data_IF_408692949758
#
_entry.id   IF_408692949758
#
_cell.length_a   1.000
_cell.length_b   1.000
_cell.length_c   1.000
_cell.angle_alpha   90.00
_cell.angle_beta   90.00
_cell.angle_gamma   90.00
#
_symmetry.space_group_name_H-M   'P 1'
#
loop_
_entity.id
_entity.type
_entity.pdbx_description
1 polymer ?
#
# COMPACT_ATOMS: atom_id res chain seq x y z
N UNK A 1 -1.41 21.13 13.08
CA UNK A 1 -2.10 20.36 11.86
C UNK A 1 -3.22 19.31 12.66
N UNK A 2 -4.43 19.15 12.51
CA UNK A 2 -5.31 18.21 13.02
C UNK A 2 -4.61 17.05 13.14
N UNK A 3 -4.50 16.41 14.18
CA UNK A 3 -4.06 15.24 14.17
C UNK A 3 -5.10 13.96 14.19
N UNK A 4 -6.53 14.45 14.56
CA UNK A 4 -7.51 13.25 13.91
C UNK A 4 -7.92 13.45 12.47
N UNK A 5 -8.13 14.47 12.14
CA UNK A 5 -8.08 14.69 10.82
C UNK A 5 -6.90 13.94 9.77
N UNK A 6 -5.94 13.94 10.46
CA UNK A 6 -4.88 13.30 9.76
C UNK A 6 -4.61 11.64 9.87
N UNK A 7 -5.37 11.52 11.14
CA UNK A 7 -5.29 9.55 11.38
C UNK A 7 -6.56 9.77 10.15
N UNK A 8 -7.52 10.06 9.90
CA UNK A 8 -8.37 9.71 9.71
C UNK A 8 -8.68 9.32 8.03
N UNK A 9 -7.53 10.39 7.59
CA UNK A 9 -7.24 10.36 6.33
C UNK A 9 -5.85 9.47 6.12
N UNK A 10 -5.38 8.96 6.82
CA UNK A 10 -4.04 8.11 7.24
C UNK A 10 -4.58 6.11 7.11
N UNK A 11 -6.13 6.38 7.75
CA UNK A 11 -6.74 5.19 7.62
C UNK A 11 -7.18 5.12 6.45
N UNK A 12 -8.56 6.01 6.08
CA UNK A 12 -9.03 5.75 4.69
C UNK A 12 -8.14 5.40 3.31
N UNK A 13 -6.76 6.13 3.29
CA UNK A 13 -5.97 5.41 2.34
C UNK A 13 -5.49 4.26 2.97
N UNK A 14 -5.09 3.70 4.11
CA UNK A 14 -4.56 2.48 4.42
C UNK A 14 -5.80 1.18 3.98
N UNK A 15 -6.92 1.53 3.72
CA UNK A 15 -8.68 0.68 3.93
C UNK A 15 -8.34 0.91 2.09
N UNK A 16 -8.69 1.60 1.37
CA UNK A 16 -8.48 1.69 -0.26
C UNK A 16 -7.22 1.07 -0.79
N UNK A 17 -5.79 1.06 -0.13
CA UNK A 17 -4.80 0.40 -0.22
C UNK A 17 -4.66 -1.48 -0.03
N UNK A 18 -5.67 -1.44 1.09
CA UNK A 18 -6.23 -3.26 0.83
C UNK A 18 -6.86 -3.57 0.38
N UNK A 19 -8.20 -2.81 0.09
CA UNK A 19 -9.22 -2.97 -0.60
C UNK A 19 -8.48 -3.54 -2.18
N UNK A 20 -7.19 -2.46 -3.05
CA UNK A 20 -6.86 -2.73 -3.96
C UNK A 20 -6.27 -4.12 -4.17
N UNK A 21 -5.25 -4.16 -3.30
CA UNK A 21 -4.49 -5.65 -3.13
C UNK A 21 -5.10 -6.63 -3.28
N UNK A 22 -6.32 -6.69 -2.15
CA UNK A 22 -7.25 -7.94 -2.12
C UNK A 22 -8.12 -7.94 -3.74
N UNK A 23 -8.21 -6.93 -4.45
CA UNK A 23 -9.01 -6.86 -5.88
C UNK A 23 -7.57 -7.89 -6.53
N UNK A 24 -6.63 -7.17 -6.41
CA UNK A 24 -5.47 -7.59 -7.28
C UNK A 24 -5.26 -9.36 -7.00
N UNK A 25 -4.79 -9.87 -5.99
CA UNK A 25 -5.22 -11.19 -5.69
C UNK A 25 -6.12 -11.99 -6.21
N UNK A 26 -7.50 -11.47 -6.06
CA UNK A 26 -8.39 -12.26 -6.44
C UNK A 26 -8.56 -12.38 -7.96
N UNK A 27 -7.76 -11.12 -8.78
CA UNK A 27 -7.81 -11.31 -10.22
C UNK A 27 -6.64 -12.02 -11.10
N UNK A 28 -5.67 -12.83 -9.90
CA UNK A 28 -5.13 -13.90 -10.38
C UNK A 28 -3.75 -13.54 -10.52
N UNK A 29 -3.34 -12.45 -9.71
CA UNK A 29 -1.93 -11.72 -9.29
C UNK A 29 -1.54 -12.29 -7.91
N UNK A 30 -0.34 -12.63 -7.68
CA UNK A 30 0.46 -13.65 -6.62
C UNK A 30 1.40 -12.57 -6.20
N UNK A 31 1.88 -12.06 -4.58
CA UNK A 31 2.66 -11.62 -4.35
C UNK A 31 3.90 -12.61 -4.06
N UNK A 32 5.14 -12.47 -4.52
CA UNK A 32 6.32 -12.66 -3.94
C UNK A 32 6.89 -12.91 -3.18
N UNK A 33 7.75 -13.50 -2.38
CA UNK A 33 8.53 -13.19 -1.03
C UNK A 33 9.29 -11.75 -1.24
N UNK A 34 9.59 -11.39 -2.11
CA UNK A 34 9.84 -9.99 -2.01
C UNK A 34 9.20 -9.09 -2.01
N UNK A 35 7.89 -8.98 -1.72
CA UNK A 35 6.88 -8.09 -2.16
C UNK A 35 6.52 -7.64 -3.18
N UNK A 36 7.27 -8.12 -4.37
CA UNK A 36 6.92 -7.66 -5.97
C UNK A 36 6.02 -8.57 -5.76
N UNK A 37 4.93 -7.60 -6.79
CA UNK A 37 3.52 -8.78 -7.55
C UNK A 37 3.91 -9.13 -8.73
N UNK A 38 3.55 -10.57 -9.20
CA UNK A 38 3.41 -11.46 -10.43
C UNK A 38 1.87 -11.21 -11.03
N UNK A 39 1.68 -10.89 -11.84
CA UNK A 39 0.44 -10.51 -12.02
C UNK A 39 0.04 -11.02 -13.47
N UNK A 40 1.30 -12.05 -14.22
CA UNK A 40 1.11 -13.01 -15.40
C UNK A 40 0.06 -13.62 -15.58
N UNK A 41 -0.65 -14.20 -14.41
CA UNK A 41 -1.65 -15.11 -14.16
C UNK A 41 -3.15 -14.11 -14.35
N UNK A 42 -3.35 -12.70 -14.32
CA UNK A 42 -4.26 -12.29 -14.15
C UNK A 42 -5.20 -11.86 -15.07
N UNK A 43 -6.17 -11.70 -14.95
CA UNK A 43 -7.75 -11.61 -16.02
C UNK A 43 -7.85 -10.48 -16.19
N UNK A 44 -7.01 -9.44 -15.69
CA UNK A 44 -6.80 -8.24 -15.93
C UNK A 44 -5.48 -7.71 -16.51
N UNK A 45 -5.59 -7.07 -17.44
CA UNK A 45 -4.31 -6.72 -18.17
C UNK A 45 -3.07 -6.17 -17.20
N UNK A 46 -2.37 -7.03 -17.06
CA UNK A 46 -1.18 -6.71 -16.39
C UNK A 46 -0.24 -5.33 -16.75
N UNK A 47 -0.55 -4.60 -17.24
CA UNK A 47 0.02 -3.11 -17.73
C UNK A 47 -1.15 -2.12 -16.63
N UNK A 48 -2.50 -2.21 -16.84
CA UNK A 48 -3.41 -1.36 -15.73
C UNK A 48 -2.74 -2.02 -14.38
N UNK A 49 -2.65 -3.24 -13.76
CA UNK A 49 -2.72 -3.97 -12.80
C UNK A 49 -1.19 -3.26 -12.23
N UNK A 50 -0.05 -3.24 -12.67
CA UNK A 50 0.97 -3.05 -12.55
C UNK A 50 1.06 -1.02 -12.27
N UNK A 51 0.66 0.00 -12.91
CA UNK A 51 0.19 0.95 -13.01
C UNK A 51 -0.21 1.39 -12.20
N UNK A 52 -1.63 0.69 -11.51
CA UNK A 52 -2.19 0.79 -10.19
C UNK A 52 -1.31 0.22 -8.52
N UNK A 53 -0.92 -0.70 -9.24
CA UNK A 53 0.07 -1.19 -7.64
C UNK A 53 1.11 0.43 -8.09
N UNK A 54 1.77 0.43 -8.47
CA UNK A 54 3.48 1.64 -8.31
C UNK A 54 2.77 3.00 -7.76
N UNK A 55 1.44 3.07 -8.47
CA UNK A 55 0.23 4.39 -7.98
C UNK A 55 0.43 4.15 -6.54
N UNK A 56 -0.17 2.94 -6.38
CA UNK A 56 -0.66 2.82 -4.49
C UNK A 56 0.26 3.01 -3.60
N UNK A 57 1.37 2.23 -4.30
CA UNK A 57 2.48 2.19 -3.09
C UNK A 57 3.57 3.41 -3.56
N UNK A 58 3.56 4.59 -4.40
CA UNK A 58 4.03 5.83 -3.82
C UNK A 58 3.33 6.70 -3.23
N UNK A 59 1.61 6.21 -3.32
CA UNK A 59 1.03 7.53 -2.77
C UNK A 59 1.53 6.69 -1.11
N UNK A 60 1.47 5.44 -0.83
CA UNK A 60 1.72 5.26 0.66
C UNK A 60 3.10 5.69 1.12
N UNK A 61 3.88 5.69 0.20
CA UNK A 61 5.20 6.24 0.41
C UNK A 61 4.73 7.50 0.91
N UNK A 62 4.82 8.06 0.05
CA UNK A 62 3.90 9.97 0.24
C UNK A 62 3.16 10.13 1.66
N UNK A 63 2.30 9.39 2.27
CA UNK A 63 1.12 9.18 3.09
C UNK A 63 2.48 9.09 4.48
N UNK A 64 3.10 8.05 4.40
CA UNK A 64 4.09 7.76 5.24
C UNK A 64 4.92 8.83 5.81
N UNK A 65 5.55 9.44 4.64
CA UNK A 65 6.99 10.60 4.83
C UNK A 65 5.84 12.15 5.41
N UNK A 66 4.60 11.99 5.02
CA UNK A 66 3.86 13.10 5.71
C UNK A 66 3.54 12.99 7.12
N UNK A 67 3.14 12.11 7.45
CA UNK A 67 2.82 11.40 9.18
C UNK A 67 4.23 11.45 9.66
N UNK A 68 5.26 10.74 9.15
CA UNK A 68 6.26 10.21 10.45
C UNK A 68 7.58 11.34 10.18
N UNK A 69 7.43 11.56 8.78
CA UNK A 69 8.51 12.67 8.13
C UNK A 69 9.23 11.29 7.37
N UNK A 70 10.70 11.99 6.67
CA UNK A 70 11.51 11.08 6.34
C UNK A 70 12.16 9.98 6.79
N UNK A 71 12.29 10.29 8.36
CA UNK A 71 12.90 9.37 8.97
C UNK A 71 11.96 7.93 9.26
N UNK A 72 10.29 8.50 9.38
CA UNK A 72 9.66 7.30 9.35
C UNK A 72 9.57 6.04 8.61
N UNK A 73 10.25 6.39 7.32
CA UNK A 73 10.54 5.16 6.36
C UNK A 73 11.48 4.42 6.62
N UNK A 74 12.22 4.66 8.06
CA UNK A 74 13.92 3.66 8.25
C UNK A 74 13.44 3.35 9.75
N UNK A 75 12.80 4.06 10.00
CA UNK A 75 12.15 3.56 11.62
C UNK A 75 11.99 1.88 11.71
N UNK A 76 12.90 1.43 12.72
CA UNK A 76 11.99 0.42 13.41
C UNK A 76 10.31 -0.19 13.88
N UNK A 77 9.72 -0.70 12.63
CA UNK A 77 8.34 -0.38 13.51
C UNK A 77 8.01 -0.83 14.99
N UNK A 78 7.17 -0.51 16.14
CA UNK A 78 6.81 -0.88 17.11
C UNK A 78 6.69 -2.79 16.98
N UNK A 79 6.50 -3.39 18.25
CA UNK A 79 6.39 -4.53 18.41
C UNK A 79 4.58 -4.63 18.35
N UNK A 80 3.78 -5.73 17.54
CA UNK A 80 2.69 -5.57 17.91
C UNK A 80 2.06 -6.21 18.77
N UNK A 81 1.34 -5.95 19.93
CA UNK A 81 0.85 -6.33 21.05
C UNK A 81 0.29 -7.30 20.60
N UNK A 82 0.32 -8.39 21.57
CA UNK A 82 -0.84 -9.39 21.21
C UNK A 82 -1.75 -9.36 22.03
#
# INVERSE_FOLDING_TARGET
MNSNAFHNAANIASLLLAAGTAALLVSGCAQTPGGIFDCSGSWINPAYTTAVIAALQGLKLIVNIVRDGLGGLIKPQPPVEK
#
